data_IF_082304799643
#
_entry.id   IF_082304799643
#
_cell.length_a   1.000
_cell.length_b   1.000
_cell.length_c   1.000
_cell.angle_alpha   90.00
_cell.angle_beta   90.00
_cell.angle_gamma   90.00
#
_symmetry.space_group_name_H-M   'P 1'
#
loop_
_entity.id
_entity.type
_entity.pdbx_description
1 polymer ?
#
# COMPACT_ATOMS: atom_id res chain seq x y z
N UNK A 1 -16.50 -6.70 -17.29
CA UNK A 1 -15.24 -6.75 -17.83
C UNK A 1 -14.32 -6.08 -16.10
N UNK A 2 -13.58 -6.85 -16.02
CA UNK A 2 -12.87 -7.21 -14.69
C UNK A 2 -11.70 -6.35 -14.93
N UNK A 3 -11.29 -5.28 -13.87
CA UNK A 3 -10.30 -4.77 -14.28
C UNK A 3 -8.93 -5.11 -12.63
N UNK A 4 -7.71 -5.06 -13.45
CA UNK A 4 -7.23 -5.41 -11.58
C UNK A 4 -5.73 -4.65 -12.04
N UNK A 5 -5.67 -3.70 -10.45
CA UNK A 5 -4.90 -2.83 -10.73
C UNK A 5 -3.60 -3.29 -9.87
N UNK A 6 -2.46 -3.52 -10.01
CA UNK A 6 -1.11 -4.17 -9.14
C UNK A 6 -0.31 -2.81 -8.82
N UNK A 7 -0.31 -2.63 -7.80
CA UNK A 7 1.06 -1.95 -6.89
C UNK A 7 2.08 -2.65 -6.19
N UNK A 8 2.84 -2.29 -6.29
CA UNK A 8 4.38 -2.51 -5.49
C UNK A 8 4.42 -1.83 -4.29
N UNK A 9 4.39 -2.69 -3.06
CA UNK A 9 4.75 -1.65 -1.93
C UNK A 9 6.22 -0.45 -2.53
N UNK A 10 6.34 0.63 -1.54
CA UNK A 10 6.62 1.70 -0.95
C UNK A 10 8.00 1.33 -0.96
N UNK A 11 9.06 2.25 -1.15
CA UNK A 11 10.33 2.14 -0.67
C UNK A 11 10.79 1.95 0.96
N UNK A 12 11.59 0.96 1.16
CA UNK A 12 12.25 0.51 2.47
C UNK A 12 13.65 0.45 2.83
N UNK A 13 14.09 1.12 3.71
CA UNK A 13 15.44 0.67 3.68
C UNK A 13 16.87 -0.45 3.27
N UNK A 14 15.97 -1.54 3.74
CA UNK A 14 16.54 -2.52 3.07
C UNK A 14 16.49 -2.60 1.49
N UNK A 15 15.07 -2.34 0.65
CA UNK A 15 15.72 -2.52 -0.32
C UNK A 15 16.09 -1.24 -1.37
N UNK A 16 16.56 -0.50 -0.66
CA UNK A 16 17.62 0.73 -1.02
C UNK A 16 18.55 0.31 -0.46
N UNK A 17 19.65 -0.48 0.23
CA UNK A 17 20.58 -0.84 0.82
C UNK A 17 20.77 -2.23 -0.47
N UNK A 18 19.51 -2.87 -1.10
CA UNK A 18 19.87 -4.05 -2.28
C UNK A 18 19.86 -5.41 -1.13
N UNK A 19 19.35 -5.33 0.14
CA UNK A 19 19.28 -6.41 0.77
C UNK A 19 17.91 -7.21 0.96
N UNK A 20 18.45 -8.58 1.47
CA UNK A 20 16.85 -9.41 0.66
C UNK A 20 16.21 -9.17 2.04
N UNK A 21 14.91 -9.10 2.01
CA UNK A 21 13.72 -9.24 3.13
C UNK A 21 13.06 -10.11 3.20
N UNK A 22 12.51 -10.91 2.26
CA UNK A 22 11.99 -11.92 2.27
C UNK A 22 10.98 -11.90 3.26
N UNK A 23 9.87 -12.37 4.51
CA UNK A 23 9.31 -12.03 5.05
C UNK A 23 9.72 -11.75 6.29
N UNK A 24 10.77 -10.85 6.58
CA UNK A 24 10.87 -9.75 7.60
C UNK A 24 10.22 -8.52 7.49
N UNK A 25 9.35 -8.48 8.54
CA UNK A 25 8.76 -6.62 8.98
C UNK A 25 9.55 -5.99 8.75
N UNK A 26 9.74 -5.34 7.49
CA UNK A 26 10.86 -4.22 7.57
C UNK A 26 9.90 -2.93 6.88
N UNK A 27 9.50 -2.08 7.51
CA UNK A 27 8.58 -1.29 7.14
C UNK A 27 8.96 -0.04 6.15
N UNK A 28 7.87 0.57 5.58
CA UNK A 28 8.12 1.82 4.80
C UNK A 28 9.32 2.85 5.66
N UNK A 29 10.20 3.46 4.49
CA UNK A 29 11.27 4.74 4.89
C UNK A 29 10.21 6.09 4.50
N UNK A 30 10.96 7.37 4.40
CA UNK A 30 10.35 8.55 4.56
C UNK A 30 10.63 8.57 2.54
N UNK A 31 10.82 8.30 1.84
CA UNK A 31 10.58 7.88 0.65
C UNK A 31 9.12 6.84 0.39
N UNK A 32 9.09 6.09 0.74
CA UNK A 32 8.39 4.77 0.80
C UNK A 32 6.62 5.23 0.70
N UNK A 33 6.83 5.77 2.34
CA UNK A 33 5.37 6.78 2.85
C UNK A 33 5.11 7.80 1.93
N UNK A 34 6.22 8.35 0.93
CA UNK A 34 5.59 9.46 -0.20
C UNK A 34 5.33 9.19 -1.44
N UNK A 35 5.82 8.00 -1.28
CA UNK A 35 5.35 7.26 -2.96
C UNK A 35 4.13 6.72 -2.38
N UNK A 36 3.31 6.26 -1.13
CA UNK A 36 2.07 5.61 -0.89
C UNK A 36 0.89 7.01 -0.92
N UNK A 37 1.75 8.01 -0.34
CA UNK A 37 0.83 9.44 -0.51
C UNK A 37 0.63 9.00 -1.67
N UNK A 38 1.31 9.84 -2.95
CA UNK A 38 1.02 10.09 -4.35
C UNK A 38 0.29 8.79 -5.17
N UNK A 39 0.60 8.03 -4.75
CA UNK A 39 -0.59 6.46 -4.91
C UNK A 39 -1.80 6.95 -4.58
N UNK A 40 -2.54 7.15 -3.60
CA UNK A 40 -3.31 7.88 -3.08
C UNK A 40 -3.85 8.97 -4.10
N UNK A 41 -3.17 10.20 -3.84
CA UNK A 41 -3.15 11.23 -4.83
C UNK A 41 -4.00 10.94 -6.04
N UNK A 42 -3.69 9.80 -7.03
CA UNK A 42 -3.28 9.61 -7.94
C UNK A 42 -4.70 8.65 -8.08
N UNK A 43 -4.86 7.75 -7.65
CA UNK A 43 -6.36 7.43 -7.44
C UNK A 43 -7.19 7.63 -6.63
N UNK A 44 -7.54 8.70 -6.61
CA UNK A 44 -8.30 9.49 -6.09
C UNK A 44 -8.74 10.49 -7.37
N UNK A 45 -7.50 10.86 -7.79
CA UNK A 45 -7.70 11.46 -9.43
C UNK A 45 -8.30 11.17 -10.36
N UNK A 46 -8.24 9.47 -10.66
CA UNK A 46 -8.80 8.56 -11.59
C UNK A 46 -10.04 8.12 -11.15
N UNK A 47 -10.39 8.36 -9.94
CA UNK A 47 -12.32 8.43 -9.99
C UNK A 47 -12.77 7.09 -10.10
N UNK A 48 -11.61 6.10 -9.83
CA UNK A 48 -11.77 4.63 -9.95
C UNK A 48 -12.99 3.68 -9.26
N UNK A 49 -14.03 3.08 -10.16
CA UNK A 49 -15.12 2.31 -8.84
C UNK A 49 -14.30 1.18 -8.59
N UNK A 50 -13.71 0.79 -7.29
CA UNK A 50 -12.67 0.11 -6.82
C UNK A 50 -13.95 -1.19 -5.82
N UNK A 51 -13.84 -2.11 -6.23
CA UNK A 51 -14.30 -3.02 -5.31
C UNK A 51 -14.11 -3.53 -4.40
N UNK A 52 -12.53 -4.18 -4.29
CA UNK A 52 -11.75 -4.72 -3.45
C UNK A 52 -10.06 -4.54 -3.06
N UNK A 53 -10.07 -4.44 -2.18
CA UNK A 53 -8.27 -3.89 -2.04
C UNK A 53 -7.78 -5.08 -1.27
N UNK A 54 -6.48 -5.27 -1.87
CA UNK A 54 -6.01 -6.79 -1.21
C UNK A 54 -4.60 -6.52 -0.88
N UNK A 55 -3.96 -6.83 0.35
CA UNK A 55 -2.63 -6.58 0.37
C UNK A 55 -1.77 -8.06 1.12
N UNK A 56 -0.59 -7.59 1.04
CA UNK A 56 0.61 -8.62 2.51
C UNK A 56 -0.30 -8.25 3.96
N UNK A 57 0.25 -9.42 4.90
CA UNK A 57 -0.06 -9.31 5.92
C UNK A 57 0.98 -8.20 6.65
N UNK A 58 2.61 -8.16 5.86
CA UNK A 58 3.47 -7.63 5.86
C UNK A 58 3.85 -5.81 6.03
N UNK A 59 4.12 -5.36 6.83
CA UNK A 59 4.13 -3.79 7.49
C UNK A 59 4.16 -3.02 6.35
N UNK A 60 5.32 -3.36 5.63
CA UNK A 60 5.29 -2.59 4.05
C UNK A 60 4.11 -2.21 2.97
N UNK A 61 3.66 -3.51 3.28
CA UNK A 61 2.37 -3.86 1.83
C UNK A 61 1.47 -2.85 2.82
N UNK A 62 1.06 -3.17 4.12
CA UNK A 62 -0.04 -2.94 4.98
C UNK A 62 -0.32 -0.91 4.73
N UNK A 63 1.16 -0.46 5.05
CA UNK A 63 1.68 1.12 5.28
C UNK A 63 1.33 2.06 4.04
N UNK A 64 1.73 1.31 2.53
CA UNK A 64 1.69 1.33 1.19
C UNK A 64 0.13 1.60 1.05
N UNK A 65 -0.54 0.36 1.40
CA UNK A 65 -2.40 0.63 0.96
C UNK A 65 -3.01 1.18 1.80
N UNK A 66 -2.63 1.70 3.28
CA UNK A 66 -3.25 2.30 3.91
C UNK A 66 -3.76 3.76 3.54
N UNK A 67 -3.01 4.41 2.86
CA UNK A 67 -3.65 6.14 2.15
C UNK A 67 -4.65 5.67 0.82
N UNK A 68 -3.81 4.58 -0.05
CA UNK A 68 -4.98 4.53 -0.37
C UNK A 68 -6.65 3.71 -0.67
N UNK A 69 -6.74 3.05 0.78
CA UNK A 69 -7.28 3.13 1.80
C UNK A 69 -8.80 4.14 2.02
N UNK A 70 -7.98 4.84 2.81
CA UNK A 70 -8.77 6.30 3.15
C UNK A 70 -9.29 7.06 1.42
N UNK A 71 -8.60 7.15 0.70
CA UNK A 71 -9.08 7.90 -0.10
C UNK A 71 -10.75 7.16 -0.95
N UNK A 72 -9.98 5.34 -1.47
CA UNK A 72 -10.79 4.45 -1.90
C UNK A 72 -12.12 4.22 -0.99
N UNK A 73 -12.43 4.07 -0.07
CA UNK A 73 -12.83 3.92 0.90
C UNK A 73 -12.59 4.26 1.99
N UNK A 74 -13.81 5.75 2.30
CA UNK A 74 -13.39 6.84 3.08
C UNK A 74 -14.02 5.88 4.42
N UNK A 75 -14.95 5.17 3.98
CA UNK A 75 -16.11 4.63 5.47
C UNK A 75 -15.01 3.43 5.84
N UNK A 76 -14.30 2.85 5.95
CA UNK A 76 -13.64 2.03 5.68
C UNK A 76 -12.36 1.92 6.95
N UNK A 77 -11.94 1.34 7.97
CA UNK A 77 -10.46 1.57 8.90
C UNK A 77 -10.05 -0.08 8.27
N UNK A 78 -8.56 0.39 7.96
CA UNK A 78 -8.03 -0.57 8.40
C UNK A 78 -8.17 -1.34 9.71
N UNK A 79 -8.49 -2.26 9.80
CA UNK A 79 -8.53 -3.64 10.94
C UNK A 79 -7.58 -4.36 10.49
N UNK A 80 -6.45 -4.23 11.22
CA UNK A 80 -5.36 -5.64 10.97
C UNK A 80 -6.41 -7.11 11.66
N UNK A 81 -6.64 -7.47 10.49
CA UNK A 81 -6.97 -8.73 10.92
C UNK A 81 -6.21 -9.73 11.16
N UNK A 82 -5.74 -9.25 12.77
CA UNK A 82 -4.88 -10.54 13.46
C UNK A 82 -5.99 -11.70 13.04
N UNK A 83 -4.98 -12.91 13.05
CA UNK A 83 -5.88 -13.93 13.20
C UNK A 83 -6.50 -14.31 14.86
#
# INVERSE_FOLDING_TARGET
MTELILIRHGETDWNRELRFQGHVDVPLNATGHEQARRLAERLAAEKLAVDHLVCSDLIRTQETASPALQVLFPQLRIDTLTD
#
